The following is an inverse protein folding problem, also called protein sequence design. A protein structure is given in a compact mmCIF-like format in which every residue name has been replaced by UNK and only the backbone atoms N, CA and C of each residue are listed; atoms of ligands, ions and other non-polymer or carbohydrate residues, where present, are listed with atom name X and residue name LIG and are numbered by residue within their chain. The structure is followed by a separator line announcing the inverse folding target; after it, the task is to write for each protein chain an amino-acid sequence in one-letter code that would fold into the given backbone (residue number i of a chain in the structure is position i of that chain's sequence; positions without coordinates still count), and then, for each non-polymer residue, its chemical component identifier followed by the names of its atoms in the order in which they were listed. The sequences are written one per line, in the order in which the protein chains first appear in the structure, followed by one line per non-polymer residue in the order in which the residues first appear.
data_IF_892656728071
#
_entry.id   IF_892656728071
#
_cell.length_a   1.000
_cell.length_b   1.000
_cell.length_c   1.000
_cell.angle_alpha   90.00
_cell.angle_beta   90.00
_cell.angle_gamma   90.00
#
_symmetry.space_group_name_H-M   'P 1'
#
loop_
_entity.id
_entity.type
_entity.pdbx_description
1 polymer ?
#
# COMPACT_ATOMS: atom_id res chain seq x y z
N UNK A 1 -32.55 25.39 -30.57
CA UNK A 1 -32.51 23.74 -29.90
C UNK A 1 -31.66 23.05 -29.06
N UNK A 2 -31.87 23.03 -27.72
CA UNK A 2 -31.20 22.25 -27.45
C UNK A 2 -31.46 21.79 -25.88
N UNK A 3 -32.35 21.12 -25.51
CA UNK A 3 -33.07 20.54 -24.56
C UNK A 3 -32.11 19.75 -23.62
N UNK A 4 -31.57 20.26 -22.39
CA UNK A 4 -31.19 19.54 -21.51
C UNK A 4 -31.96 19.34 -19.87
N UNK A 5 -32.92 18.32 -20.11
CA UNK A 5 -33.28 17.46 -18.80
C UNK A 5 -32.45 16.89 -17.53
N UNK A 6 -32.54 17.31 -16.40
CA UNK A 6 -31.75 16.51 -15.30
C UNK A 6 -33.66 15.87 -14.59
N UNK A 7 -33.54 15.21 -14.43
CA UNK A 7 -35.00 14.28 -13.42
C UNK A 7 -34.18 14.39 -12.12
N UNK A 8 -35.03 15.56 -11.65
CA UNK A 8 -35.08 15.67 -9.84
C UNK A 8 -36.33 14.82 -9.51
N UNK A 9 -35.82 13.47 -8.93
CA UNK A 9 -37.05 13.12 -7.86
C UNK A 9 -37.07 13.43 -6.62
N UNK A 10 -37.80 13.51 -5.86
CA UNK A 10 -38.00 13.65 -4.08
C UNK A 10 -38.08 12.98 -3.54
N UNK A 11 -38.13 13.21 -1.81
CA UNK A 11 -37.71 12.02 -0.58
C UNK A 11 -39.15 11.87 -0.23
N UNK A 12 -39.13 10.14 0.10
CA UNK A 12 -40.09 10.20 1.14
C UNK A 12 -39.50 9.73 2.84
N UNK A 13 -40.29 9.86 3.24
CA UNK A 13 -39.73 10.03 4.81
C UNK A 13 -41.32 9.01 5.60
N UNK A 14 -40.61 8.63 6.58
CA UNK A 14 -41.26 8.48 7.30
C UNK A 14 -40.16 7.68 8.84
N UNK A 15 -40.37 7.86 9.43
CA UNK A 15 -39.88 7.25 10.98
C UNK A 15 -40.75 6.63 11.76
N UNK A 16 -40.44 6.07 12.54
CA UNK A 16 -39.99 6.86 14.14
C UNK A 16 -39.31 5.96 14.97
N UNK A 17 -38.69 6.61 15.87
CA UNK A 17 -38.02 6.12 16.81
C UNK A 17 -38.62 5.37 18.27
N UNK A 18 -37.85 4.97 19.27
CA UNK A 18 -37.35 5.77 20.18
C UNK A 18 -36.45 4.86 20.78
N UNK A 19 -35.87 6.56 21.92
CA UNK A 19 -35.38 6.47 22.98
C UNK A 19 -33.69 5.76 23.02
N UNK A 20 -32.65 7.09 23.27
CA UNK A 20 -31.63 6.84 24.21
C UNK A 20 -31.81 6.45 25.39
N UNK A 21 -30.84 6.67 26.72
CA UNK A 21 -29.50 7.67 26.37
C UNK A 21 -28.57 6.34 26.81
N UNK A 22 -27.22 6.29 26.75
CA UNK A 22 -26.18 6.47 27.99
C UNK A 22 -25.22 6.36 27.57
N UNK A 23 -24.18 6.99 27.28
CA UNK A 23 -22.94 6.90 27.71
C UNK A 23 -22.86 6.80 29.11
N UNK A 24 -21.72 5.70 29.35
CA UNK A 24 -20.47 6.34 30.25
C UNK A 24 -19.20 5.81 29.99
N UNK A 25 -18.43 6.66 30.00
CA UNK A 25 -17.26 6.65 30.02
C UNK A 25 -16.29 5.44 31.33
N UNK A 26 -15.10 5.35 30.80
CA UNK A 26 -14.13 5.13 31.53
C UNK A 26 -14.30 3.04 31.38
N UNK A 27 -13.47 2.33 31.22
CA UNK A 27 -11.98 2.41 31.90
C UNK A 27 -10.93 1.63 30.84
N UNK A 28 -9.57 1.92 30.39
CA UNK A 28 -8.29 1.46 30.17
C UNK A 28 -8.34 -0.60 30.60
N UNK A 29 -8.02 -1.07 29.61
CA UNK A 29 -7.34 -2.52 29.98
C UNK A 29 -7.04 -3.06 28.47
N UNK A 30 -5.95 -3.23 28.31
CA UNK A 30 -5.28 -4.22 27.65
C UNK A 30 -5.93 -5.70 27.03
N UNK A 31 -6.40 -6.34 25.90
CA UNK A 31 -5.39 -7.83 25.48
C UNK A 31 -6.20 -7.73 23.79
N UNK A 32 -4.89 -8.16 23.34
CA UNK A 32 -4.91 -8.64 21.67
C UNK A 32 -6.07 -8.58 20.83
N UNK A 33 -6.02 -7.85 19.83
CA UNK A 33 -6.58 -8.03 18.53
C UNK A 33 -5.86 -8.30 17.18
N UNK A 34 -5.28 -9.31 17.29
CA UNK A 34 -4.70 -9.47 15.98
C UNK A 34 -5.41 -9.26 14.82
N UNK A 35 -5.23 -8.19 13.80
CA UNK A 35 -6.50 -8.68 12.81
C UNK A 35 -6.12 -9.91 12.06
N UNK A 36 -7.01 -10.31 11.89
CA UNK A 36 -7.09 -11.71 11.20
C UNK A 36 -6.71 -11.31 9.60
N UNK A 37 -5.46 -11.74 9.28
CA UNK A 37 -4.91 -11.39 7.70
C UNK A 37 -6.24 -12.64 6.75
N UNK A 38 -7.08 -11.64 6.15
CA UNK A 38 -7.88 -12.15 5.30
C UNK A 38 -6.45 -12.68 3.71
N UNK A 39 -6.14 -13.83 3.78
CA UNK A 39 -5.60 -14.08 2.96
C UNK A 39 -6.62 -13.93 1.87
N UNK A 40 -6.93 -12.79 1.06
CA UNK A 40 -7.73 -12.65 -0.24
C UNK A 40 -6.50 -13.40 -1.37
N UNK A 41 -6.64 -14.80 -1.93
CA UNK A 41 -5.41 -15.32 -2.96
C UNK A 41 -5.78 -14.50 -3.84
N UNK A 42 -5.54 -13.96 -4.37
CA UNK A 42 -5.79 -12.54 -5.49
C UNK A 42 -5.12 -13.25 -6.58
N UNK A 43 -5.77 -14.71 -7.15
CA UNK A 43 -5.27 -15.39 -8.16
C UNK A 43 -5.36 -14.20 -9.48
N UNK A 44 -4.25 -13.85 -9.95
CA UNK A 44 -3.88 -13.10 -11.56
C UNK A 44 -5.28 -12.18 -12.09
N UNK A 45 -5.21 -10.89 -11.30
CA UNK A 45 -6.39 -10.48 -11.84
C UNK A 45 -6.35 -9.97 -12.98
N UNK A 46 -6.27 -10.81 -13.97
CA UNK A 46 -6.28 -10.72 -15.54
C UNK A 46 -6.63 -9.23 -16.39
N UNK A 47 -6.74 -8.06 -15.68
CA UNK A 47 -7.09 -6.63 -15.99
C UNK A 47 -6.60 -6.12 -15.29
N UNK A 48 -4.70 -6.27 -15.09
CA UNK A 48 -4.10 -5.18 -15.12
C UNK A 48 -3.28 -4.93 -16.70
N UNK A 49 -3.43 -3.52 -17.16
CA UNK A 49 -2.46 -2.86 -17.64
C UNK A 49 -1.12 -3.48 -17.97
N UNK A 50 -1.17 -4.40 -18.50
CA UNK A 50 0.87 -5.20 -18.63
C UNK A 50 2.10 -3.90 -18.60
N UNK A 51 2.42 -3.95 -17.27
CA UNK A 51 3.22 -3.15 -17.10
C UNK A 51 4.25 -3.02 -18.79
N UNK A 52 4.94 -1.34 -18.41
CA UNK A 52 6.18 -1.25 -19.46
C UNK A 52 7.23 -2.41 -19.26
N UNK A 53 7.69 -2.67 -20.75
CA UNK A 53 9.23 -3.55 -20.07
C UNK A 53 10.04 -3.18 -19.39
N UNK A 54 10.23 -1.82 -19.42
CA UNK A 54 11.36 -1.05 -18.97
C UNK A 54 10.85 -1.25 -17.41
N UNK A 55 9.73 -0.85 -16.97
CA UNK A 55 9.32 -0.88 -15.63
C UNK A 55 8.78 -2.64 -14.81
N UNK A 56 8.83 -2.98 -15.57
CA UNK A 56 8.91 -4.58 -15.13
C UNK A 56 10.08 -5.11 -15.40
N UNK A 57 11.48 -4.63 -15.82
CA UNK A 57 12.68 -4.68 -15.61
C UNK A 57 13.41 -4.44 -14.00
N UNK A 58 12.35 -3.33 -14.15
CA UNK A 58 12.99 -2.02 -12.87
C UNK A 58 12.19 -3.09 -11.50
N UNK A 59 11.36 -3.33 -11.62
CA UNK A 59 10.70 -4.39 -10.88
C UNK A 59 11.36 -5.62 -10.41
N UNK A 60 11.86 -6.42 -11.08
CA UNK A 60 12.79 -7.58 -11.36
C UNK A 60 13.58 -6.96 -10.58
N UNK A 61 14.63 -6.35 -10.52
CA UNK A 61 15.87 -6.12 -10.33
C UNK A 61 16.13 -5.47 -9.13
N UNK A 62 14.69 -4.80 -8.84
CA UNK A 62 14.80 -4.14 -7.20
C UNK A 62 14.39 -5.30 -6.31
N UNK A 63 13.50 -5.91 -6.69
CA UNK A 63 13.11 -7.27 -6.04
C UNK A 63 13.94 -7.94 -5.71
N UNK A 64 15.15 -8.67 -6.27
CA UNK A 64 16.00 -9.66 -6.74
C UNK A 64 17.05 -8.47 -5.64
N UNK A 65 17.04 -7.49 -5.51
CA UNK A 65 18.78 -6.67 -4.81
C UNK A 65 17.71 -6.81 -3.44
N UNK A 66 16.70 -6.36 -3.03
CA UNK A 66 16.00 -6.28 -1.65
C UNK A 66 16.00 -7.73 -1.49
N UNK A 67 15.88 -8.60 -1.91
CA UNK A 67 15.83 -10.34 -1.62
C UNK A 67 17.10 -10.34 -0.94
N UNK A 68 18.26 -10.10 -1.91
CA UNK A 68 19.24 -10.75 -1.06
C UNK A 68 20.09 -9.76 0.18
N UNK A 69 20.07 -8.30 -0.37
CA UNK A 69 20.38 -7.65 0.81
C UNK A 69 19.58 -7.52 1.98
N UNK A 70 17.93 -8.02 2.36
CA UNK A 70 17.54 -8.10 3.30
C UNK A 70 17.69 -9.64 3.84
N UNK A 71 17.84 -10.23 3.32
CA UNK A 71 18.36 -11.86 3.96
C UNK A 71 17.05 -12.64 3.71
N UNK A 72 15.58 -12.54 2.65
CA UNK A 72 14.70 -13.19 2.02
C UNK A 72 13.43 -12.59 1.68
N UNK A 73 12.37 -13.14 1.60
CA UNK A 73 11.09 -12.32 1.34
C UNK A 73 10.41 -11.69 1.66
N UNK A 74 10.56 -12.06 3.28
CA UNK A 74 8.91 -11.38 3.68
C UNK A 74 9.74 -9.66 4.11
N UNK A 75 10.86 -9.60 4.58
CA UNK A 75 11.98 -8.65 4.75
C UNK A 75 12.02 -7.44 3.60
N UNK A 76 12.34 -8.23 2.22
CA UNK A 76 11.73 -7.22 0.75
C UNK A 76 10.87 -7.07 0.86
N UNK A 77 9.65 -7.96 1.00
CA UNK A 77 8.43 -7.36 0.47
C UNK A 77 7.39 -6.34 1.17
N UNK A 78 8.07 -6.28 2.78
CA UNK A 78 7.43 -5.28 3.94
C UNK A 78 8.28 -4.15 3.41
N UNK A 79 9.40 -3.94 2.70
CA UNK A 79 10.24 -2.95 2.51
C UNK A 79 9.64 -2.19 1.53
N UNK A 80 9.34 -3.30 0.50
CA UNK A 80 9.11 -2.63 -0.79
C UNK A 80 7.69 -2.36 -0.76
N UNK A 81 6.89 -2.77 -0.22
CA UNK A 81 5.36 -2.41 -0.17
C UNK A 81 5.13 -1.67 0.69
N UNK A 82 5.57 -1.11 1.75
CA UNK A 82 5.70 -0.06 2.87
C UNK A 82 5.84 1.51 2.70
N UNK A 83 4.77 2.22 3.10
CA UNK A 83 5.93 3.93 3.38
C UNK A 83 6.46 3.96 3.72
N UNK A 84 7.43 4.80 2.98
CA UNK A 84 9.13 4.84 3.67
C UNK A 84 9.38 6.36 3.40
N UNK A 85 9.16 6.98 4.40
CA UNK A 85 9.73 8.67 4.65
C UNK A 85 10.90 9.29 4.10
N UNK A 86 11.64 8.68 4.37
CA UNK A 86 13.12 8.95 3.56
C UNK A 86 13.22 9.11 2.16
N UNK A 87 12.19 8.10 1.31
CA UNK A 87 12.31 8.19 0.31
C UNK A 87 11.02 8.80 -0.36
N UNK A 88 10.33 9.52 0.36
CA UNK A 88 9.29 10.33 -0.03
C UNK A 88 7.66 9.08 -0.54
N UNK A 89 7.88 8.16 -0.06
CA UNK A 89 6.94 7.40 -0.68
C UNK A 89 7.04 6.14 -0.87
N UNK A 90 6.21 5.02 -1.51
CA UNK A 90 6.56 3.48 -1.29
C UNK A 90 7.86 3.35 -2.41
N UNK A 91 8.77 2.30 -1.69
CA UNK A 91 9.80 2.12 -3.00
C UNK A 91 9.39 1.43 -3.94
N UNK A 92 8.34 0.61 -4.27
CA UNK A 92 8.35 -0.29 -5.16
C UNK A 92 7.74 0.95 -6.15
N UNK A 93 6.47 1.31 -6.05
CA UNK A 93 6.17 2.60 -6.62
C UNK A 93 7.40 3.44 -7.45
N UNK A 94 8.22 3.66 -6.22
CA UNK A 94 9.10 5.29 -7.43
C UNK A 94 9.79 4.25 -7.88
N UNK A 95 10.31 3.44 -7.67
CA UNK A 95 11.44 2.67 -8.50
C UNK A 95 10.83 1.96 -9.86
N UNK A 96 9.83 1.75 -9.58
CA UNK A 96 8.83 1.38 -11.03
C UNK A 96 8.86 2.68 -12.00
N UNK A 97 8.08 3.73 -11.39
CA UNK A 97 8.08 5.10 -12.09
C UNK A 97 8.97 5.60 -12.94
N UNK A 98 10.22 5.53 -12.77
CA UNK A 98 11.54 6.25 -13.01
C UNK A 98 12.90 5.52 -12.99
N UNK A 99 13.54 5.95 -14.01
CA UNK A 99 15.08 5.56 -13.59
C UNK A 99 15.71 5.52 -12.30
N UNK A 100 15.56 7.30 -12.21
CA UNK A 100 16.17 7.92 -11.07
C UNK A 100 15.66 7.59 -10.05
N UNK A 101 13.93 7.21 -9.95
CA UNK A 101 13.63 6.68 -8.13
C UNK A 101 14.22 5.15 -8.21
N UNK A 102 13.71 4.33 -9.27
CA UNK A 102 15.21 2.79 -9.07
C UNK A 102 16.46 3.04 -8.33
N UNK A 103 17.30 4.17 -8.98
CA UNK A 103 18.36 4.38 -8.73
C UNK A 103 18.68 5.05 -6.94
N UNK A 104 17.77 5.72 -6.60
CA UNK A 104 17.34 6.25 -5.34
C UNK A 104 17.13 5.13 -4.30
N UNK A 105 16.26 3.94 -4.44
CA UNK A 105 15.38 3.00 -3.70
C UNK A 105 16.89 1.80 -3.91
N UNK A 106 17.47 1.82 -4.88
CA UNK A 106 18.41 1.00 -4.75
C UNK A 106 19.70 1.49 -4.15
N UNK A 107 20.36 2.39 -4.20
CA UNK A 107 21.07 2.92 -2.93
C UNK A 107 20.57 3.04 -1.78
N UNK A 108 19.22 3.02 -1.08
CA UNK A 108 18.80 3.04 0.17
C UNK A 108 19.35 1.93 0.45
N UNK A 109 18.82 0.23 -0.60
CA UNK A 109 18.53 -1.24 -0.09
C UNK A 109 20.20 -1.29 0.37
N UNK A 110 21.02 -0.71 -0.83
CA UNK A 110 22.97 -0.95 -0.60
C UNK A 110 23.28 -0.37 0.73
N UNK A 111 22.71 0.24 1.05
CA UNK A 111 23.40 1.18 2.65
C UNK A 111 22.72 0.26 3.81
N UNK A 112 21.57 -0.37 3.28
CA UNK A 112 21.21 -1.88 4.22
C UNK A 112 22.17 -2.77 4.07
N UNK A 113 22.97 -2.88 3.53
CA UNK A 113 23.50 -4.32 3.37
C UNK A 113 24.65 -4.67 4.39
N UNK A 114 24.90 -6.17 5.29
CA UNK A 114 25.69 -5.95 6.59
C UNK A 114 26.76 -5.80 5.89
N UNK A 115 27.81 -4.80 6.37
CA UNK A 115 29.17 -4.49 6.11
C UNK A 115 29.04 -2.98 5.46
N UNK A 116 27.68 -2.61 5.11
CA UNK A 116 28.23 -1.25 4.35
C UNK A 116 28.68 -0.20 5.03
N UNK A 117 28.67 -0.53 6.89
CA UNK A 117 28.84 1.28 8.01
C UNK A 117 29.97 0.86 8.58
N UNK A 118 31.13 -0.49 8.02
CA UNK A 118 32.47 -0.63 8.60
C UNK A 118 33.29 -0.57 7.36
N UNK A 119 33.75 0.54 7.13
CA UNK A 119 35.09 0.90 6.26
C UNK A 119 35.32 2.31 6.45
#
# INVERSE_FOLDING_TARGET
MNSRAKPVNPPVRKAPAPAAPAKPASTDAADDAAPARARTNNYFRKNRTPLARDDAKRQGDISQLAFLTMGGRDAAVDFLNSENAALGGRPLALATASAEGFEQVAAAIRAMAPGAATS
#
